data_IF_378514561382
#
_entry.id   IF_378514561382
#
_cell.length_a   1.000
_cell.length_b   1.000
_cell.length_c   1.000
_cell.angle_alpha   90.00
_cell.angle_beta   90.00
_cell.angle_gamma   90.00
#
_symmetry.space_group_name_H-M   'P 1'
#
loop_
_entity.id
_entity.type
_entity.pdbx_description
1 polymer ?
#
# COMPACT_ATOMS: atom_id res chain seq x y z
N UNK A 1 -8.98 -3.22 0.80
CA UNK A 1 -8.78 -2.11 -0.07
C UNK A 1 -7.84 -2.49 -1.47
N UNK A 2 -7.16 -3.13 -1.14
CA UNK A 2 -6.20 -3.75 -2.23
C UNK A 2 -6.99 -4.07 -3.28
N UNK A 3 -7.91 -4.76 -3.79
CA UNK A 3 -9.04 -4.26 -4.80
C UNK A 3 -9.51 -3.59 -5.56
N UNK A 4 -9.57 -2.51 -4.53
CA UNK A 4 -9.69 -1.45 -4.87
C UNK A 4 -8.59 -0.12 -5.93
N UNK A 5 -7.80 -0.66 -5.35
CA UNK A 5 -6.34 0.08 -5.48
C UNK A 5 -6.14 -0.54 -7.30
N UNK A 6 -5.88 -2.21 -7.02
CA UNK A 6 -6.09 -2.85 -8.12
C UNK A 6 -6.58 -2.56 -9.36
N UNK A 7 -8.07 -2.18 -9.07
CA UNK A 7 -9.46 -1.91 -10.11
C UNK A 7 -9.11 -0.62 -10.74
N UNK A 8 -8.56 0.94 -9.79
CA UNK A 8 -8.57 2.15 -10.16
C UNK A 8 -7.20 1.98 -10.98
N UNK A 9 -6.18 1.28 -10.57
CA UNK A 9 -5.13 1.24 -11.83
C UNK A 9 -5.17 0.79 -12.79
N UNK A 10 -6.07 -0.18 -13.07
CA UNK A 10 -6.34 -1.49 -14.33
C UNK A 10 -7.47 0.06 -15.15
N UNK A 11 -8.25 0.61 -14.38
CA UNK A 11 -9.47 1.59 -14.91
C UNK A 11 -8.46 2.83 -15.46
N UNK A 12 -7.35 2.65 -15.44
CA UNK A 12 -6.47 4.28 -15.36
C UNK A 12 -5.24 4.10 -15.93
N UNK A 13 -4.96 3.09 -17.14
CA UNK A 13 -4.07 2.63 -18.03
C UNK A 13 -3.20 3.74 -18.31
N UNK A 14 -3.45 4.81 -18.11
CA UNK A 14 -2.32 6.32 -18.22
C UNK A 14 -1.38 6.62 -17.43
N UNK A 15 -1.83 5.52 -15.63
CA UNK A 15 -1.09 5.93 -14.45
C UNK A 15 0.44 5.40 -14.84
N UNK A 16 0.56 4.39 -15.65
CA UNK A 16 1.89 4.03 -15.98
C UNK A 16 2.76 2.90 -14.95
N UNK A 17 1.71 2.30 -14.41
CA UNK A 17 1.20 1.14 -13.65
C UNK A 17 1.30 -0.30 -14.30
N UNK A 18 2.37 -0.76 -14.23
CA UNK A 18 2.36 -2.66 -14.51
C UNK A 18 2.17 -3.50 -13.25
N UNK A 19 1.40 -4.04 -13.06
CA UNK A 19 1.06 -4.47 -11.88
C UNK A 19 1.87 -5.84 -11.81
N UNK A 20 2.79 -6.18 -11.50
CA UNK A 20 3.61 -7.36 -10.80
C UNK A 20 2.98 -8.75 -10.07
N UNK A 21 1.81 -7.87 -9.15
CA UNK A 21 1.15 -9.02 -8.30
C UNK A 21 0.16 -8.14 -6.78
N UNK A 22 0.32 -9.08 -6.21
CA UNK A 22 -0.81 -8.34 -4.63
C UNK A 22 0.10 -9.43 -3.96
N UNK A 23 0.14 -8.83 -2.35
CA UNK A 23 0.57 -9.63 -1.24
C UNK A 23 -0.61 -9.77 -0.24
N UNK A 24 -0.91 -10.55 0.17
CA UNK A 24 -1.74 -10.19 1.51
C UNK A 24 -1.66 -11.22 2.96
N UNK A 25 -1.98 -11.30 4.27
CA UNK A 25 -1.21 -12.06 4.90
C UNK A 25 -2.34 -12.87 5.49
N UNK A 26 -3.67 -12.70 4.99
CA UNK A 26 -4.85 -13.81 5.20
C UNK A 26 -4.87 -14.60 3.94
N UNK A 27 -4.12 -16.21 4.58
CA UNK A 27 -3.89 -16.81 3.65
C UNK A 27 -5.16 -17.09 2.26
N UNK A 28 -6.04 -17.06 2.85
CA UNK A 28 -7.13 -17.69 1.51
C UNK A 28 -6.88 -16.40 0.28
N UNK A 29 -6.26 -15.20 0.22
CA UNK A 29 -6.52 -14.04 -0.47
C UNK A 29 -4.67 -14.15 -0.53
N UNK A 30 -3.77 -14.07 -0.04
CA UNK A 30 -2.93 -14.04 -0.57
C UNK A 30 -1.90 -15.26 -1.34
N UNK A 31 -3.05 -16.61 -1.78
CA UNK A 31 -2.76 -17.60 -2.67
C UNK A 31 -4.08 -17.48 -3.64
N UNK A 32 -4.78 -16.92 -3.71
CA UNK A 32 -5.59 -16.77 -4.69
C UNK A 32 -5.65 -15.22 -5.46
N UNK A 33 -5.39 -15.42 -6.92
CA UNK A 33 -5.51 -14.93 -7.48
C UNK A 33 -6.57 -13.70 -8.30
N UNK A 34 -6.23 -12.51 -8.25
CA UNK A 34 -7.64 -11.62 -8.55
C UNK A 34 -7.71 -11.40 -10.21
N UNK A 35 -8.49 -12.37 -10.34
CA UNK A 35 -8.16 -12.05 -12.05
C UNK A 35 -6.76 -12.46 -12.64
N UNK A 36 -6.34 -11.42 -13.09
CA UNK A 36 -5.21 -11.42 -14.03
C UNK A 36 -4.01 -10.84 -12.82
N UNK A 37 -4.29 -10.85 -11.86
CA UNK A 37 -3.30 -10.40 -10.95
C UNK A 37 -3.03 -12.01 -9.65
N UNK A 38 -1.90 -11.95 -10.07
CA UNK A 38 -0.92 -13.07 -9.46
C UNK A 38 -0.83 -13.00 -7.93
N UNK A 39 -1.71 -13.84 -7.17
CA UNK A 39 -0.56 -13.74 -5.86
C UNK A 39 0.51 -14.10 -5.25
N UNK A 40 1.13 -12.93 -4.63
CA UNK A 40 2.46 -13.36 -4.17
C UNK A 40 2.89 -14.14 -2.87
N UNK A 41 1.40 -14.63 -2.19
CA UNK A 41 2.14 -15.04 -1.19
C UNK A 41 1.91 -13.79 0.17
N UNK A 42 2.29 -14.42 1.23
CA UNK A 42 2.48 -13.70 2.63
C UNK A 42 3.51 -12.39 2.16
N UNK A 43 3.34 -11.30 2.89
CA UNK A 43 3.91 -9.92 2.74
C UNK A 43 5.36 -10.28 3.75
N UNK A 44 5.31 -11.56 4.53
CA UNK A 44 6.71 -11.68 5.22
C UNK A 44 8.07 -12.35 4.05
N UNK A 45 7.56 -12.96 2.50
CA UNK A 45 7.83 -13.11 1.32
C UNK A 45 8.68 -11.73 0.88
N UNK A 46 8.19 -11.02 1.28
CA UNK A 46 8.28 -9.46 0.53
C UNK A 46 9.61 -8.92 0.06
N UNK A 47 10.92 -9.01 1.10
CA UNK A 47 12.37 -8.57 0.79
C UNK A 47 12.45 -10.18 -0.46
N UNK A 48 12.12 -11.04 -0.02
CA UNK A 48 12.43 -12.32 -1.13
C UNK A 48 12.04 -11.69 -2.75
N UNK A 49 10.57 -11.17 -3.03
CA UNK A 49 9.87 -10.65 -3.99
C UNK A 49 10.87 -9.78 -4.45
N UNK A 50 11.01 -8.66 -3.55
CA UNK A 50 12.45 -7.20 -4.05
C UNK A 50 13.76 -7.45 -4.46
N UNK A 51 14.27 -8.55 -4.27
CA UNK A 51 15.01 -9.04 -4.68
C UNK A 51 15.08 -9.79 -5.99
N UNK A 52 14.30 -10.51 -6.64
CA UNK A 52 14.08 -11.23 -7.59
C UNK A 52 13.42 -10.72 -8.59
N UNK A 53 12.46 -10.34 -8.28
CA UNK A 53 11.68 -9.51 -9.39
C UNK A 53 11.88 -7.67 -9.71
N UNK A 54 11.61 -7.00 -10.72
CA UNK A 54 11.94 -6.15 -11.36
C UNK A 54 11.22 -4.73 -10.03
N UNK A 55 10.88 -4.35 -9.26
CA UNK A 55 9.93 -3.77 -8.63
C UNK A 55 9.89 -2.29 -8.46
N UNK A 56 9.66 -1.43 -9.29
CA UNK A 56 10.00 0.11 -9.03
C UNK A 56 9.29 0.70 -7.55
N UNK A 57 8.01 0.11 -7.11
CA UNK A 57 6.94 0.87 -6.25
C UNK A 57 5.75 0.06 -5.49
N UNK A 58 6.09 -0.02 -4.14
CA UNK A 58 5.54 -0.65 -3.79
C UNK A 58 4.25 -0.19 -3.26
N UNK A 59 2.62 -0.45 -3.34
CA UNK A 59 1.26 0.29 -2.37
C UNK A 59 1.19 -0.64 -1.58
N UNK A 60 0.76 0.45 -0.60
CA UNK A 60 0.70 0.01 0.96
C UNK A 60 -0.67 0.24 0.72
N UNK A 61 -1.66 -0.62 1.25
CA UNK A 61 -3.11 -0.64 1.18
C UNK A 61 -3.82 -0.83 2.52
N UNK A 62 -2.92 -1.30 3.32
CA UNK A 62 -3.42 -1.95 5.40
C UNK A 62 -4.08 -0.44 5.87
N UNK A 63 -4.82 -0.89 6.17
CA UNK A 63 -5.34 0.49 7.47
C UNK A 63 -4.33 1.11 8.60
N UNK A 64 -4.89 1.91 9.14
CA UNK A 64 -3.83 2.20 9.78
C UNK A 64 -2.99 2.31 11.89
N UNK A 65 -4.03 0.79 11.40
CA UNK A 65 -4.16 -0.10 13.12
C UNK A 65 -3.12 -1.13 12.72
N UNK A 66 -2.57 -1.32 11.66
CA UNK A 66 -1.57 -1.97 11.28
C UNK A 66 -0.03 -1.51 11.21
N UNK A 67 0.12 -0.17 11.94
CA UNK A 67 1.18 0.99 11.81
C UNK A 67 2.59 0.23 12.06
N UNK A 68 2.55 -0.93 12.73
CA UNK A 68 3.88 -1.64 12.24
C UNK A 68 4.34 -2.30 11.80
N UNK A 69 3.24 -2.92 11.12
CA UNK A 69 3.45 -3.77 9.34
C UNK A 69 3.60 -2.54 8.34
N UNK A 70 3.35 -1.51 8.41
CA UNK A 70 3.31 -0.71 7.69
C UNK A 70 4.73 -0.30 7.67
N UNK A 71 5.44 -0.19 8.54
CA UNK A 71 6.90 0.62 9.00
C UNK A 71 7.77 -0.32 8.52
N UNK A 72 7.08 -1.95 8.99
CA UNK A 72 8.26 -2.90 8.80
C UNK A 72 8.61 -3.11 6.98
N UNK A 73 6.87 -3.12 6.47
CA UNK A 73 6.93 -2.91 5.02
C UNK A 73 7.85 -1.92 4.24
N UNK A 74 7.65 -0.10 4.95
CA UNK A 74 8.70 0.76 4.07
C UNK A 74 10.01 0.04 4.41
N UNK A 75 10.46 -0.50 5.87
CA UNK A 75 12.22 -0.31 6.04
C UNK A 75 12.43 -1.51 5.32
N UNK A 76 11.59 -2.43 4.49
CA UNK A 76 12.39 -3.43 3.80
C UNK A 76 12.41 -2.62 2.22
N UNK A 77 11.00 -2.29 2.09
CA UNK A 77 11.22 -1.25 0.54
C UNK A 77 12.95 -0.01 0.41
N UNK A 78 12.97 0.27 1.78
CA UNK A 78 14.09 1.21 1.40
C UNK A 78 15.19 0.72 1.49
N UNK A 79 15.72 -0.31 1.84
CA UNK A 79 16.67 -1.34 1.90
C UNK A 79 17.40 -2.16 0.53
N UNK A 80 16.19 -1.72 -0.50
CA UNK A 80 16.15 -2.43 -1.57
C UNK A 80 16.04 -0.79 -2.59
N UNK A 81 16.26 0.63 -1.89
CA UNK A 81 15.95 1.22 -2.96
C UNK A 81 14.26 1.53 -3.81
N UNK A 82 13.75 1.05 -3.41
CA UNK A 82 11.91 0.79 -3.49
C UNK A 82 11.50 2.12 -3.50
N UNK A 83 10.30 2.54 -4.34
CA UNK A 83 9.24 3.47 -3.50
C UNK A 83 8.66 3.13 -2.81
N UNK A 84 7.76 3.74 -1.97
CA UNK A 84 6.77 3.53 -1.56
C UNK A 84 5.19 4.46 -1.48
N UNK A 85 4.69 4.20 -1.35
CA UNK A 85 3.25 5.24 -1.61
C UNK A 85 2.16 4.02 -0.74
N UNK A 86 1.47 4.74 0.19
CA UNK A 86 0.41 4.34 0.88
C UNK A 86 -0.87 5.03 0.80
N UNK A 87 -2.17 3.93 0.90
CA UNK A 87 -3.41 4.57 0.49
C UNK A 87 -3.96 5.41 1.58
N UNK A 88 -3.96 6.71 1.32
CA UNK A 88 -4.90 6.44 2.71
C UNK A 88 -6.26 6.04 3.02
N UNK A 89 -6.77 6.05 4.23
CA UNK A 89 -8.07 5.55 4.34
C UNK A 89 -9.08 6.63 4.02
N UNK A 90 -9.75 6.44 2.77
CA UNK A 90 -10.63 7.37 2.58
C UNK A 90 -12.04 7.36 3.60
N UNK A 91 -11.83 6.43 4.60
CA UNK A 91 -13.51 6.28 5.39
C UNK A 91 -12.46 7.60 6.49
N UNK A 92 -11.63 7.56 7.06
CA UNK A 92 -11.01 8.75 8.01
C UNK A 92 -11.56 10.14 7.32
N UNK A 93 -10.71 10.62 5.95
CA UNK A 93 -11.03 11.72 5.45
C UNK A 93 -12.47 11.97 5.24
N UNK A 94 -13.34 11.59 5.29
CA UNK A 94 -15.03 11.75 5.20
C UNK A 94 -15.47 11.70 6.46
N UNK A 95 -15.33 11.47 7.71
CA UNK A 95 -14.95 11.42 8.84
C UNK A 95 -14.67 13.12 9.58
N UNK A 96 -13.14 13.06 8.74
CA UNK A 96 -12.59 15.04 9.93
C UNK A 96 -13.70 15.74 8.79
N UNK A 97 -14.17 16.11 9.47
CA UNK A 97 -13.89 17.78 9.00
C UNK A 97 -12.84 18.44 10.27
N UNK A 98 -11.67 18.19 9.88
CA UNK A 98 -10.50 18.37 10.40
C UNK A 98 -10.50 20.46 10.78
N UNK A 99 -10.78 20.84 11.96
CA UNK A 99 -10.50 21.84 12.06
C UNK A 99 -8.93 22.36 12.65
N UNK A 100 -8.43 22.55 11.25
CA UNK A 100 -7.30 22.99 11.17
C UNK A 100 -6.91 24.31 11.91
N UNK A 101 -6.34 24.28 12.79
CA UNK A 101 -6.49 24.88 14.29
C UNK A 101 -4.70 25.77 13.98
N UNK A 102 -4.47 27.16 13.80
CA UNK A 102 -2.99 27.53 13.97
C UNK A 102 -2.78 27.83 15.35
N UNK A 103 -1.44 27.16 15.66
CA UNK A 103 -1.09 27.19 17.28
C UNK A 103 0.43 27.67 16.67
N UNK A 104 0.55 29.19 16.78
CA UNK A 104 2.05 30.03 16.47
C UNK A 104 2.38 29.36 14.99
N UNK A 105 1.93 29.19 13.95
CA UNK A 105 2.57 28.85 12.84
C UNK A 105 2.36 27.16 12.59
N UNK A 106 2.32 26.36 13.74
CA UNK A 106 2.03 24.82 13.73
C UNK A 106 0.93 24.32 13.22
N UNK A 107 0.70 23.49 12.17
CA UNK A 107 -0.83 23.17 11.61
C UNK A 107 -0.90 22.29 12.77
N UNK A 108 -2.25 22.22 13.47
CA UNK A 108 -3.09 20.94 14.46
C UNK A 108 -3.61 20.33 13.91
N UNK A 109 -4.29 19.23 14.13
CA UNK A 109 -4.75 18.43 13.65
C UNK A 109 -5.78 17.51 14.98
N UNK A 110 -7.06 18.01 15.03
CA UNK A 110 -7.93 17.74 15.96
C UNK A 110 -8.94 17.03 15.46
#
# INVERSE_FOLDING_TARGET
MARAVMRAVVANSTLGYEIVGFMDDDIRKGHTDIGRFEALGSIDNLSNILMHEDIDQVIITLPWKYSRRIMDITAACEQHNINVSIVPDIFQLTLSRVNITDMAGIPLIT
#
